data_IF_140918435900
#
_entry.id   IF_140918435900
#
_cell.length_a   1.000
_cell.length_b   1.000
_cell.length_c   1.000
_cell.angle_alpha   90.00
_cell.angle_beta   90.00
_cell.angle_gamma   90.00
#
_symmetry.space_group_name_H-M   'P 1'
#
loop_
_entity.id
_entity.type
_entity.pdbx_description
1 polymer ?
#
# COMPACT_ATOMS: atom_id res chain seq x y z
N UNK A 1 -12.81 28.86 14.38
CA UNK A 1 -11.53 28.10 14.52
C UNK A 1 -11.64 27.00 13.59
N UNK A 2 -10.56 27.86 12.27
CA UNK A 2 -10.58 27.29 11.28
C UNK A 2 -9.73 26.00 11.20
N UNK A 3 -9.95 24.96 10.69
CA UNK A 3 -9.69 24.31 9.97
C UNK A 3 -8.23 24.58 9.19
N UNK A 4 -7.42 23.94 9.33
CA UNK A 4 -6.25 24.10 8.74
C UNK A 4 -6.34 23.31 7.24
N UNK A 5 -5.78 24.19 6.15
CA UNK A 5 -6.10 23.64 4.86
C UNK A 5 -4.81 23.24 3.96
N UNK A 6 -5.16 21.97 3.40
CA UNK A 6 -4.19 20.71 3.13
C UNK A 6 -2.93 21.50 2.67
N UNK A 7 -2.72 22.54 2.41
CA UNK A 7 -1.25 23.23 1.79
C UNK A 7 -0.73 24.07 2.88
N UNK A 8 -1.50 23.63 4.21
CA UNK A 8 -0.34 24.42 5.38
C UNK A 8 0.28 23.67 5.96
N UNK A 9 0.89 22.13 5.90
CA UNK A 9 1.89 21.25 6.00
C UNK A 9 2.61 21.24 5.20
N UNK A 10 3.80 21.39 5.46
CA UNK A 10 5.09 21.59 4.51
C UNK A 10 5.58 20.60 3.65
N UNK A 11 4.64 19.45 3.82
CA UNK A 11 5.13 17.97 2.80
C UNK A 11 4.06 17.79 2.12
N UNK A 12 4.13 17.71 0.22
CA UNK A 12 3.12 17.27 -0.55
C UNK A 12 3.06 16.01 -0.23
N UNK A 13 1.78 15.37 -0.66
CA UNK A 13 1.24 13.92 -0.56
C UNK A 13 1.86 13.34 -1.81
N UNK A 14 2.57 12.36 -1.38
CA UNK A 14 3.04 11.46 -2.34
C UNK A 14 2.19 10.74 -3.28
N UNK A 15 1.89 11.06 -4.79
CA UNK A 15 1.42 10.50 -5.72
C UNK A 15 2.39 9.91 -7.12
N UNK A 16 2.63 8.45 -6.99
CA UNK A 16 3.72 7.61 -7.51
C UNK A 16 2.73 6.76 -8.49
N UNK A 17 3.32 6.21 -9.60
CA UNK A 17 2.82 4.91 -10.45
C UNK A 17 4.18 3.78 -10.85
N UNK A 18 3.94 2.92 -11.09
CA UNK A 18 4.97 1.90 -11.22
C UNK A 18 4.26 1.60 -12.30
N UNK A 19 5.05 1.34 -13.95
CA UNK A 19 4.41 1.32 -15.31
C UNK A 19 5.21 0.08 -15.59
N UNK A 20 6.81 -0.36 -15.45
CA UNK A 20 7.32 -1.20 -15.23
C UNK A 20 8.06 -2.09 -14.45
N UNK A 21 7.85 -3.60 -14.28
CA UNK A 21 8.74 -4.58 -13.17
C UNK A 21 9.97 -3.74 -12.25
N UNK A 22 10.35 -3.13 -12.72
CA UNK A 22 12.18 -2.28 -11.69
C UNK A 22 11.41 -0.94 -11.41
N UNK A 23 9.96 -0.25 -11.94
CA UNK A 23 9.66 0.88 -10.64
C UNK A 23 8.89 0.07 -9.57
N UNK A 24 8.50 -0.64 -9.42
CA UNK A 24 7.60 -1.44 -8.33
C UNK A 24 7.88 -1.74 -6.94
N UNK A 25 9.61 -2.23 -6.70
CA UNK A 25 10.82 -2.28 -5.54
C UNK A 25 9.89 -0.72 -4.97
N UNK A 26 10.03 0.32 -5.54
CA UNK A 26 10.18 1.64 -4.92
C UNK A 26 8.33 1.62 -4.12
N UNK A 27 7.53 1.56 -4.52
CA UNK A 27 6.11 1.35 -4.42
C UNK A 27 5.97 0.46 -3.07
N UNK A 28 6.52 -0.92 -3.30
CA UNK A 28 6.81 -2.11 -2.23
C UNK A 28 7.09 -1.30 -1.26
N UNK A 29 8.53 -0.78 -0.95
CA UNK A 29 9.11 -0.32 0.16
C UNK A 29 8.56 1.08 0.88
N UNK A 30 7.39 1.67 0.31
CA UNK A 30 6.69 2.73 0.63
C UNK A 30 5.63 2.21 1.40
N UNK A 31 5.41 0.98 0.82
CA UNK A 31 3.42 0.56 1.38
C UNK A 31 4.23 -0.80 2.35
N UNK A 32 5.23 -1.38 2.53
CA UNK A 32 5.79 -1.98 3.44
C UNK A 32 5.23 -1.65 4.95
N UNK A 33 4.52 -2.93 5.46
CA UNK A 33 4.11 -2.57 6.72
C UNK A 33 2.91 -1.98 7.09
N UNK A 34 2.22 -1.48 5.85
CA UNK A 34 1.52 -1.11 5.73
C UNK A 34 -0.06 -1.71 6.32
N UNK A 35 -0.72 -1.45 7.52
CA UNK A 35 -2.48 -1.80 7.84
C UNK A 35 -3.48 -1.12 7.18
N UNK A 36 -4.04 -2.57 6.83
CA UNK A 36 -5.81 -2.30 6.45
C UNK A 36 -6.57 -3.01 6.92
N UNK A 37 -7.70 -3.39 7.38
CA UNK A 37 -9.04 -3.79 7.50
C UNK A 37 -9.06 -4.71 5.94
N UNK A 38 -9.64 -6.11 5.84
CA UNK A 38 -10.01 -6.89 4.75
C UNK A 38 -11.56 -6.01 4.27
N UNK A 39 -12.02 -5.24 5.18
CA UNK A 39 -13.38 -4.37 4.50
C UNK A 39 -12.76 -3.62 3.22
N UNK A 40 -11.35 -2.83 3.28
CA UNK A 40 -10.99 -1.90 2.76
C UNK A 40 -10.27 -2.25 1.51
N UNK A 41 -10.18 -3.60 0.68
CA UNK A 41 -10.24 -4.18 -0.31
C UNK A 41 -11.53 -3.99 -1.45
N UNK A 42 -11.10 -3.53 -2.66
CA UNK A 42 -12.21 -3.37 -3.51
C UNK A 42 -11.90 -4.16 -4.93
N UNK A 43 -12.46 -4.64 -5.24
CA UNK A 43 -12.62 -5.50 -6.78
C UNK A 43 -13.46 -4.49 -7.79
N UNK A 44 -13.36 -3.88 -8.49
CA UNK A 44 -14.32 -3.50 -9.49
C UNK A 44 -14.26 -4.02 -10.96
N UNK A 45 -14.45 -5.39 -11.58
CA UNK A 45 -14.19 -6.04 -12.57
C UNK A 45 -14.32 -5.45 -13.88
N UNK A 46 -15.83 -4.89 -13.94
CA UNK A 46 -16.33 -4.14 -14.81
C UNK A 46 -15.24 -2.92 -15.81
N UNK A 47 -14.43 -2.12 -14.61
CA UNK A 47 -13.29 -1.40 -14.63
C UNK A 47 -11.83 -1.87 -14.43
N UNK A 48 -11.35 -3.30 -14.43
CA UNK A 48 -10.35 -3.98 -14.23
C UNK A 48 -9.81 -3.36 -13.78
N UNK A 49 -9.89 -2.93 -12.68
CA UNK A 49 -9.22 -2.09 -11.38
C UNK A 49 -9.63 -2.89 -9.84
N UNK A 50 -8.34 -2.74 -9.04
CA UNK A 50 -7.98 -3.54 -7.69
C UNK A 50 -7.42 -2.48 -7.32
N UNK A 51 -8.42 -2.02 -5.98
CA UNK A 51 -8.06 -0.81 -5.20
C UNK A 51 -8.11 -1.28 -3.76
N UNK A 52 -7.12 -0.84 -2.29
CA UNK A 52 -6.80 -0.88 -1.17
C UNK A 52 -6.50 0.66 -0.83
N UNK A 53 -6.99 0.68 0.28
CA UNK A 53 -7.04 1.80 1.16
C UNK A 53 -6.42 1.26 2.43
N UNK A 54 -4.81 1.76 2.44
CA UNK A 54 -4.02 1.70 3.35
C UNK A 54 -3.21 2.50 4.65
N UNK A 55 -3.35 2.24 5.68
CA UNK A 55 -2.19 2.78 6.85
C UNK A 55 -0.75 2.67 6.46
N UNK A 56 -0.09 3.17 5.66
CA UNK A 56 1.59 3.09 5.52
C UNK A 56 2.37 3.76 6.70
N UNK A 57 3.57 3.25 7.25
CA UNK A 57 4.43 4.28 7.53
C UNK A 57 5.31 4.66 6.81
N UNK A 58 5.25 6.12 7.39
CA UNK A 58 6.07 7.16 6.37
C UNK A 58 7.65 6.74 6.48
N UNK A 59 8.17 5.56 5.63
CA UNK A 59 9.72 5.13 5.93
C UNK A 59 10.43 5.91 5.44
N UNK A 60 9.95 7.17 4.05
CA UNK A 60 10.60 8.58 3.65
C UNK A 60 11.07 9.56 4.82
N UNK A 61 9.94 9.61 5.73
CA UNK A 61 10.26 10.29 6.95
C UNK A 61 10.90 9.90 8.05
N UNK A 62 11.45 8.94 8.32
CA UNK A 62 11.79 7.68 9.36
C UNK A 62 13.40 8.67 9.77
N UNK A 63 13.91 9.20 8.92
CA UNK A 63 15.51 9.09 9.54
C UNK A 63 15.60 11.00 9.99
N UNK A 64 14.63 11.26 9.11
CA UNK A 64 14.31 13.03 9.28
C UNK A 64 13.42 12.88 10.77
N UNK A 65 12.26 11.75 11.10
CA UNK A 65 11.82 12.29 12.56
C UNK A 65 13.02 11.84 13.64
N UNK A 66 13.71 10.96 13.17
CA UNK A 66 14.73 10.40 14.27
C UNK A 66 15.79 11.30 14.39
N UNK A 67 16.36 12.27 13.80
CA UNK A 67 17.37 12.93 13.66
C UNK A 67 16.93 14.11 14.81
N UNK A 68 15.21 14.62 14.58
CA UNK A 68 14.72 16.00 14.97
C UNK A 68 13.99 15.22 16.53
N UNK A 69 14.07 14.07 16.84
CA UNK A 69 13.30 13.94 18.45
C UNK A 69 11.55 13.80 17.59
N UNK A 70 11.06 13.85 16.54
CA UNK A 70 9.85 13.72 16.29
C UNK A 70 9.28 12.02 15.97
N UNK A 71 7.86 12.16 16.61
CA UNK A 71 7.02 10.95 16.32
C UNK A 71 6.98 10.37 14.62
N UNK A 72 7.14 9.33 14.63
CA UNK A 72 7.03 8.60 13.53
C UNK A 72 5.78 8.87 12.93
N UNK A 73 5.74 9.18 11.69
CA UNK A 73 4.58 8.92 10.92
C UNK A 73 3.42 7.77 10.09
N UNK A 74 2.21 8.09 10.38
CA UNK A 74 1.62 6.99 8.88
C UNK A 74 1.02 7.95 8.24
N UNK A 75 0.34 7.67 6.89
CA UNK A 75 0.05 8.26 6.20
C UNK A 75 -1.31 7.49 5.21
N UNK A 76 -2.25 7.80 5.52
CA UNK A 76 -3.76 7.15 4.43
C UNK A 76 -3.35 6.86 3.40
N UNK A 77 -3.26 6.20 2.57
CA UNK A 77 -3.21 5.69 1.12
C UNK A 77 -3.82 4.92 0.19
N UNK A 78 -4.05 5.22 -0.86
CA UNK A 78 -4.60 4.44 -1.98
C UNK A 78 -3.73 3.75 -2.85
N UNK A 79 -3.57 2.18 -3.04
CA UNK A 79 -2.82 1.37 -3.47
C UNK A 79 -3.68 1.07 -4.38
N UNK A 80 -3.63 1.41 -6.17
CA UNK A 80 -4.49 0.67 -7.24
C UNK A 80 -3.57 -0.22 -7.83
N UNK A 81 -4.36 -0.95 -8.91
CA UNK A 81 -3.95 -1.89 -9.66
C UNK A 81 -4.92 -2.11 -11.15
N UNK A 82 -4.38 -1.16 -12.09
CA UNK A 82 -5.13 -1.40 -13.24
C UNK A 82 -5.11 -2.47 -13.61
N UNK A 83 -6.06 -2.48 -15.09
CA UNK A 83 -5.85 -3.63 -16.11
C UNK A 83 -5.94 -5.21 -15.29
N UNK A 84 -6.67 -5.39 -14.29
CA UNK A 84 -6.39 -6.33 -13.38
C UNK A 84 -7.55 -7.63 -14.09
N UNK A 85 -7.39 -8.40 -14.36
CA UNK A 85 -8.46 -9.89 -15.07
C UNK A 85 -8.86 -10.17 -14.29
N UNK A 86 -7.86 -10.73 -12.95
CA UNK A 86 -8.77 -11.54 -12.35
C UNK A 86 -8.22 -11.42 -10.58
N UNK A 87 -8.26 -11.59 -9.39
CA UNK A 87 -8.21 -11.34 -8.25
C UNK A 87 -8.24 -13.01 -7.18
N UNK A 88 -6.81 -13.34 -6.97
CA UNK A 88 -7.06 -14.78 -5.97
C UNK A 88 -6.48 -14.24 -4.76
N UNK A 89 -7.03 -15.20 -3.66
CA UNK A 89 -6.21 -14.85 -2.49
C UNK A 89 -6.27 -16.61 -1.70
N UNK A 90 -5.07 -16.24 -0.91
CA UNK A 90 -4.52 -17.09 -0.33
C UNK A 90 -4.35 -17.30 1.30
N UNK A 91 -4.47 -17.74 2.15
CA UNK A 91 -4.32 -17.51 3.69
C UNK A 91 -5.41 -16.84 4.46
N UNK A 92 -6.22 -16.23 3.59
CA UNK A 92 -7.41 -14.95 4.17
C UNK A 92 -8.43 -15.59 4.78
N UNK A 93 -9.24 -15.31 5.38
CA UNK A 93 -10.53 -15.70 5.79
C UNK A 93 -11.37 -14.68 5.63
N UNK A 94 -12.06 -14.64 4.22
CA UNK A 94 -13.22 -13.31 3.77
C UNK A 94 -14.33 -13.16 4.83
N UNK A 95 -14.54 -14.27 5.79
CA UNK A 95 -15.86 -14.12 6.70
C UNK A 95 -15.43 -13.41 8.03
N UNK A 96 -14.34 -12.96 8.31
CA UNK A 96 -13.76 -12.30 9.30
C UNK A 96 -13.86 -10.93 8.83
N UNK A 97 -14.77 -10.24 9.04
CA UNK A 97 -14.84 -8.44 8.72
C UNK A 97 -13.59 -7.61 9.62
N UNK A 98 -13.72 -7.98 10.87
CA UNK A 98 -12.62 -7.80 11.68
C UNK A 98 -11.23 -7.72 11.41
N UNK A 99 -10.63 -8.90 10.51
CA UNK A 99 -9.81 -8.86 10.30
C UNK A 99 -8.46 -7.81 9.63
N UNK A 100 -7.48 -7.15 10.61
CA UNK A 100 -6.96 -6.10 9.91
C UNK A 100 -5.32 -7.31 9.09
N UNK A 101 -5.59 -6.55 8.22
CA UNK A 101 -3.86 -7.14 7.30
C UNK A 101 -2.80 -6.49 7.40
N UNK A 102 -1.41 -6.97 7.31
CA UNK A 102 -0.55 -6.21 7.02
C UNK A 102 0.32 -6.50 6.15
N UNK A 103 0.54 -5.41 4.93
CA UNK A 103 1.43 -5.84 3.21
C UNK A 103 3.00 -5.95 3.76
N UNK A 104 3.06 -7.06 3.27
CA UNK A 104 5.11 -6.98 3.20
C UNK A 104 5.68 -6.59 2.47
N UNK A 105 4.81 -6.97 0.82
CA UNK A 105 5.53 -6.90 -0.65
C UNK A 105 4.39 -6.59 -1.47
N UNK A 106 5.16 -5.74 -2.59
CA UNK A 106 4.60 -5.77 -3.69
C UNK A 106 5.17 -6.59 -4.27
N UNK A 107 4.73 -7.25 -5.40
CA UNK A 107 5.92 -7.80 -6.46
C UNK A 107 5.09 -8.27 -7.84
N UNK A 108 6.29 -8.11 -9.02
CA UNK A 108 5.89 -8.50 -9.80
C UNK A 108 5.93 -9.70 -10.50
N UNK A 109 5.08 -10.62 -11.15
CA UNK A 109 6.06 -11.85 -11.96
C UNK A 109 5.56 -11.86 -13.46
N UNK A 110 6.60 -11.30 -14.15
CA UNK A 110 6.34 -11.00 -15.36
C UNK A 110 5.97 -12.38 -16.36
N UNK A 111 4.43 -11.75 -17.25
CA UNK A 111 4.55 -13.14 -18.33
C UNK A 111 4.68 -12.63 -19.87
N UNK A 112 3.96 -13.21 -20.51
CA UNK A 112 4.24 -13.06 -21.78
C UNK A 112 4.10 -11.46 -22.05
N UNK A 113 4.70 -10.42 -23.07
CA UNK A 113 4.10 -9.42 -23.54
C UNK A 113 3.43 -8.47 -22.93
N UNK A 114 4.21 -8.12 -21.58
CA UNK A 114 3.99 -7.25 -20.50
C UNK A 114 2.77 -7.84 -19.55
N UNK A 115 1.89 -8.78 -19.63
CA UNK A 115 0.90 -9.16 -18.83
C UNK A 115 1.67 -9.81 -17.51
N UNK A 116 1.17 -10.04 -16.31
CA UNK A 116 1.82 -10.89 -15.25
C UNK A 116 1.01 -10.88 -14.37
N UNK A 117 1.43 -10.92 -13.42
CA UNK A 117 0.78 -11.17 -11.97
C UNK A 117 1.28 -10.09 -10.80
N UNK A 118 0.22 -9.25 -10.11
CA UNK A 118 1.11 -8.63 -9.22
C UNK A 118 0.52 -9.52 -7.65
N UNK A 119 1.62 -9.71 -7.06
CA UNK A 119 1.36 -10.36 -5.49
C UNK A 119 1.16 -9.04 -4.25
N UNK A 120 0.77 -9.06 -3.83
CA UNK A 120 0.98 -8.79 -2.47
C UNK A 120 0.63 -9.47 -1.36
N UNK A 121 1.77 -9.27 -0.66
CA UNK A 121 2.56 -10.59 0.47
C UNK A 121 2.25 -9.81 1.70
N UNK A 122 1.25 -10.77 2.53
CA UNK A 122 0.81 -10.18 3.64
C UNK A 122 1.18 -11.11 4.67
N UNK A 123 1.21 -10.13 6.10
CA UNK A 123 1.83 -10.95 7.17
C UNK A 123 0.55 -12.13 7.76
N UNK A 124 1.16 -13.23 8.20
CA UNK A 124 0.57 -14.65 8.83
C UNK A 124 0.29 -15.06 7.47
N UNK A 125 1.37 -15.80 6.42
CA UNK A 125 1.05 -16.53 4.94
C UNK A 125 -0.35 -15.95 4.24
N UNK A 126 -0.48 -15.11 4.11
CA UNK A 126 -1.56 -14.27 3.48
C UNK A 126 -1.11 -13.72 2.18
N UNK A 127 -1.77 -13.96 1.14
CA UNK A 127 -1.35 -13.53 -0.13
C UNK A 127 -2.50 -12.91 -0.92
N UNK A 128 -2.53 -11.59 -1.57
CA UNK A 128 -3.67 -11.62 -2.83
C UNK A 128 -2.75 -11.41 -4.23
N UNK A 129 -3.47 -12.30 -5.11
CA UNK A 129 -2.71 -12.46 -6.53
C UNK A 129 -3.34 -11.20 -7.50
N UNK A 130 -2.90 -10.89 -8.05
CA UNK A 130 -3.77 -10.04 -9.24
C UNK A 130 -3.25 -10.00 -10.70
N UNK A 131 -4.36 -11.07 -11.43
CA UNK A 131 -3.64 -11.26 -13.15
C UNK A 131 -3.80 -9.97 -13.83
N UNK A 132 -2.92 -9.34 -14.57
CA UNK A 132 -2.98 -8.12 -15.41
C UNK A 132 -2.46 -7.88 -16.38
N UNK A 133 -3.09 -7.34 -17.37
CA UNK A 133 -2.92 -7.17 -19.07
C UNK A 133 -1.47 -7.18 -18.74
N UNK A 134 -1.53 -5.68 -17.97
CA UNK A 134 -0.03 -4.94 -17.94
C UNK A 134 0.07 -4.46 -16.61
N UNK A 135 0.98 -3.61 -16.58
CA UNK A 135 1.74 -3.26 -15.17
C UNK A 135 1.30 -1.89 -15.17
N UNK A 136 -0.08 -1.54 -14.40
CA UNK A 136 -0.32 -0.04 -13.98
C UNK A 136 -0.70 -0.07 -12.12
N UNK A 137 0.34 0.19 -11.64
CA UNK A 137 0.48 0.45 -10.39
C UNK A 137 0.68 1.93 -9.65
N UNK A 138 -0.72 2.46 -8.69
CA UNK A 138 -0.31 4.12 -8.62
C UNK A 138 -0.52 3.58 -6.90
N UNK A 139 0.35 4.75 -6.44
CA UNK A 139 0.21 4.65 -4.70
C UNK A 139 -0.03 6.56 -4.76
N UNK A 140 -0.97 6.76 -3.93
CA UNK A 140 -1.52 7.92 -3.81
C UNK A 140 -1.51 8.27 -1.97
N UNK A 141 -1.33 9.09 -1.39
CA UNK A 141 -1.62 9.57 -0.12
C UNK A 141 -2.58 10.50 -0.26
N UNK A 142 -3.91 10.21 0.46
CA UNK A 142 -5.35 10.63 0.64
C UNK A 142 -5.64 11.42 1.94
N UNK A 143 -4.82 11.38 3.01
CA UNK A 143 -4.57 12.06 4.20
C UNK A 143 -3.34 13.14 4.49
N UNK A 144 -3.33 13.89 5.58
CA UNK A 144 -2.05 14.57 6.06
C UNK A 144 -1.99 13.24 7.29
N UNK A 145 -0.49 13.73 7.32
CA UNK A 145 0.78 12.78 7.97
C UNK A 145 0.30 12.94 9.20
N UNK A 146 -0.44 11.50 10.43
CA UNK A 146 -0.19 11.35 11.75
C UNK A 146 0.26 10.80 12.22
N UNK A 147 0.63 11.15 13.59
CA UNK A 147 1.89 10.34 14.73
C UNK A 147 1.28 8.99 14.51
N UNK A 148 2.16 8.05 14.42
CA UNK A 148 2.24 6.50 14.28
C UNK A 148 1.61 6.13 15.87
N UNK A 149 0.54 5.68 15.76
CA UNK A 149 -0.09 5.36 17.76
C UNK A 149 0.68 4.30 18.48
N UNK A 150 1.70 3.28 17.56
CA UNK A 150 2.64 2.91 18.34
C UNK A 150 3.81 3.17 18.89
N UNK A 151 3.87 4.64 18.53
CA UNK A 151 5.90 5.26 18.43
C UNK A 151 6.57 5.00 18.06
N UNK A 152 6.43 3.17 17.27
CA UNK A 152 8.12 2.49 17.51
C UNK A 152 7.49 2.19 15.65
N UNK A 153 9.02 2.12 14.88
CA UNK A 153 8.98 1.58 13.71
C UNK A 153 8.69 0.20 13.59
N UNK A 154 7.77 -0.14 12.62
CA UNK A 154 7.60 -1.59 12.42
C UNK A 154 9.05 -2.49 12.39
N UNK A 155 8.45 -3.86 12.59
CA UNK A 155 9.60 -4.45 12.69
C UNK A 155 8.66 -6.23 12.33
N UNK A 156 10.00 -7.03 11.62
CA UNK A 156 9.47 -8.29 11.47
C UNK A 156 10.42 -8.94 11.23
N UNK A 157 10.62 -10.33 12.36
CA UNK A 157 11.92 -11.10 12.19
C UNK A 157 11.70 -12.11 10.62
N UNK A 158 12.79 -12.30 10.21
CA UNK A 158 13.82 -12.58 8.88
C UNK A 158 13.44 -14.17 9.20
#
# INVERSE_FOLDING_TARGET
MVDARFEDAGEEPLYLAALEGDDLPVISALVQDAVFPITEMTWQPGKRRFALLLNRFRWEDRAAAEKRGRAYERVRSVLVVSDVLKVSTQGIDRGDKDMVLSLLSVTFEPGADGTGRVVLTLAGDGAIALEVEALDVTLKDVTRPYAAPSHHVPGHPE
#
